data_IF_023277096181
#
_entry.id   IF_023277096181
#
_cell.length_a   1.000
_cell.length_b   1.000
_cell.length_c   1.000
_cell.angle_alpha   90.00
_cell.angle_beta   90.00
_cell.angle_gamma   90.00
#
_symmetry.space_group_name_H-M   'P 1'
#
loop_
_entity.id
_entity.type
_entity.pdbx_description
1 polymer ?
#
# COMPACT_ATOMS: atom_id res chain seq x y z
N UNK A 1 -13.38 1.05 3.16
CA UNK A 1 -12.05 1.04 2.82
C UNK A 1 -12.48 1.94 1.50
N UNK A 2 -13.38 1.44 0.57
CA UNK A 2 -13.42 2.75 -1.22
C UNK A 2 -14.26 3.23 -0.66
N UNK A 3 -15.01 3.46 0.25
CA UNK A 3 -15.83 4.65 0.44
C UNK A 3 -15.30 5.09 1.31
N UNK A 4 -15.24 6.37 1.58
CA UNK A 4 -14.42 7.70 2.49
C UNK A 4 -15.91 7.74 3.19
N UNK A 5 -16.20 9.11 4.21
CA UNK A 5 -17.12 9.78 4.93
C UNK A 5 -17.94 10.56 5.05
N UNK A 6 -17.01 11.52 3.25
CA UNK A 6 -17.41 12.80 2.99
C UNK A 6 -17.98 12.80 1.66
N UNK A 7 -17.28 12.32 0.83
CA UNK A 7 -17.68 12.43 -0.82
C UNK A 7 -17.76 11.29 -1.43
N UNK A 8 -18.66 10.33 -1.33
CA UNK A 8 -18.62 8.76 -1.75
C UNK A 8 -17.27 7.97 -1.75
N UNK A 9 -16.35 8.22 -2.75
CA UNK A 9 -14.63 7.47 -2.80
C UNK A 9 -13.51 8.33 -2.37
N UNK A 10 -12.92 7.73 -1.43
CA UNK A 10 -11.73 8.46 -0.16
C UNK A 10 -10.37 9.06 -1.42
N UNK A 11 -10.22 8.82 -2.37
CA UNK A 11 -9.46 9.30 -3.93
C UNK A 11 -7.76 8.30 -3.44
N UNK A 12 -7.74 7.54 -2.28
CA UNK A 12 -6.59 6.80 -2.16
C UNK A 12 -6.69 5.35 -2.31
N UNK A 13 -5.56 4.97 -3.35
CA UNK A 13 -5.64 3.37 -3.81
C UNK A 13 -5.20 2.75 -2.93
N UNK A 14 -6.35 1.87 -2.91
CA UNK A 14 -6.56 0.19 -1.98
C UNK A 14 -6.09 -0.93 -2.88
N UNK A 15 -5.73 -0.93 -3.78
CA UNK A 15 -5.60 -2.11 -4.65
C UNK A 15 -4.25 -2.28 -5.09
N UNK A 16 -3.79 -3.30 -5.70
CA UNK A 16 -2.34 -3.84 -5.76
C UNK A 16 -2.60 -3.92 -7.25
N UNK A 17 -2.60 -2.74 -8.35
CA UNK A 17 -2.44 -2.85 -9.53
C UNK A 17 -2.26 -1.16 -10.02
N UNK A 18 -2.35 -1.47 -11.78
CA UNK A 18 -1.52 -0.37 -12.54
C UNK A 18 -2.63 0.12 -13.56
N UNK A 19 -2.36 0.63 -14.21
CA UNK A 19 -3.67 1.18 -15.25
C UNK A 19 -3.47 2.77 -15.53
N UNK A 20 -4.00 3.16 -16.43
CA UNK A 20 -3.77 4.38 -17.48
C UNK A 20 -3.84 5.79 -16.52
N UNK A 21 -4.52 6.91 -17.14
CA UNK A 21 -4.90 7.69 -16.19
C UNK A 21 -5.68 7.60 -14.85
N UNK A 22 -5.78 6.61 -14.33
CA UNK A 22 -7.25 5.97 -13.29
C UNK A 22 -6.45 6.36 -12.11
N UNK A 23 -7.47 7.06 -11.05
CA UNK A 23 -6.96 7.07 -10.25
C UNK A 23 -7.30 6.29 -8.61
N UNK A 24 -8.05 5.14 -8.77
CA UNK A 24 -8.23 3.95 -8.61
C UNK A 24 -6.95 3.00 -8.59
N UNK A 25 -6.19 2.88 -9.01
CA UNK A 25 -4.69 2.15 -9.30
C UNK A 25 -4.06 2.71 -8.31
N UNK A 26 -3.28 1.83 -7.84
CA UNK A 26 -1.89 2.25 -7.17
C UNK A 26 -0.63 2.95 -7.43
N UNK A 27 -0.60 2.31 -8.75
CA UNK A 27 0.35 2.66 -10.29
C UNK A 27 -0.34 3.52 -11.40
N UNK A 28 -0.31 4.53 -11.46
CA UNK A 28 -0.84 5.10 -12.68
C UNK A 28 0.34 5.72 -13.73
N UNK A 29 -0.52 5.45 -14.91
CA UNK A 29 0.09 5.84 -16.19
C UNK A 29 -0.03 6.84 -17.06
N UNK A 30 0.06 8.70 -16.47
CA UNK A 30 -0.29 9.48 -17.02
C UNK A 30 -0.29 9.79 -18.43
N UNK A 31 -1.49 10.18 -19.33
CA UNK A 31 -1.16 10.33 -20.55
C UNK A 31 -0.21 11.48 -21.20
N UNK A 32 0.61 11.90 -20.67
CA UNK A 32 1.70 12.34 -21.10
C UNK A 32 3.14 12.67 -20.18
N UNK A 33 4.17 12.63 -20.61
CA UNK A 33 5.33 12.60 -19.24
C UNK A 33 6.39 11.75 -19.46
N UNK A 34 6.11 9.93 -20.07
CA UNK A 34 6.68 9.24 -20.17
C UNK A 34 7.34 9.06 -18.55
N UNK A 35 6.02 8.59 -17.78
CA UNK A 35 6.45 8.84 -16.41
C UNK A 35 5.49 7.98 -15.26
N UNK A 36 6.24 7.10 -14.46
CA UNK A 36 4.62 5.88 -13.61
C UNK A 36 4.33 7.01 -12.16
N UNK A 37 3.54 7.31 -11.84
CA UNK A 37 3.20 7.49 -10.47
C UNK A 37 2.67 6.53 -9.64
N UNK A 38 3.49 6.57 -8.45
CA UNK A 38 2.99 5.42 -7.39
C UNK A 38 2.19 6.51 -6.11
N UNK A 39 0.88 6.32 -6.12
CA UNK A 39 -0.11 7.17 -5.35
C UNK A 39 -0.44 6.44 -4.10
N UNK A 40 0.40 5.56 -4.07
CA UNK A 40 0.12 4.92 -2.22
C UNK A 40 1.14 5.11 -1.54
N UNK A 41 2.29 6.34 -1.40
CA UNK A 41 3.10 7.22 -0.87
C UNK A 41 2.38 7.82 -0.17
N UNK A 42 2.42 8.42 1.02
CA UNK A 42 1.79 9.72 1.82
C UNK A 42 3.25 10.05 2.37
N UNK A 43 2.78 11.38 3.12
CA UNK A 43 4.11 12.87 3.51
C UNK A 43 4.90 11.99 4.67
N UNK A 44 3.84 11.01 5.43
CA UNK A 44 4.77 9.81 6.82
C UNK A 44 5.87 9.24 6.63
N UNK A 45 5.68 8.75 5.07
CA UNK A 45 6.79 7.93 4.46
C UNK A 45 8.58 9.08 4.27
N UNK A 46 9.72 8.27 4.88
CA UNK A 46 10.33 9.01 4.73
C UNK A 46 11.11 8.95 3.08
N UNK A 47 11.46 9.95 2.65
CA UNK A 47 11.37 10.08 1.32
C UNK A 47 12.93 9.42 0.78
N UNK A 48 13.80 9.40 1.75
CA UNK A 48 14.67 8.46 1.02
C UNK A 48 14.82 6.83 1.27
N UNK A 49 14.40 6.36 1.98
CA UNK A 49 14.11 4.56 2.27
C UNK A 49 12.63 4.29 1.17
N UNK A 50 12.00 4.92 1.07
CA UNK A 50 10.57 5.57 0.21
C UNK A 50 11.29 5.21 -1.30
N UNK A 51 11.81 6.31 -1.50
CA UNK A 51 12.47 6.73 -3.24
C UNK A 51 12.82 5.56 -3.31
N UNK A 52 14.65 4.89 -2.47
CA UNK A 52 15.37 3.87 -2.49
C UNK A 52 14.55 2.16 -2.91
N UNK A 53 13.18 2.12 -2.48
CA UNK A 53 12.58 1.04 -2.27
C UNK A 53 11.89 0.49 -4.03
N UNK A 54 10.87 1.98 -3.96
CA UNK A 54 10.26 2.06 -5.52
C UNK A 54 11.75 2.21 -6.16
N UNK A 55 12.90 2.74 -6.68
CA UNK A 55 13.58 2.16 -7.49
C UNK A 55 13.83 0.74 -7.41
N UNK A 56 14.71 0.27 -6.17
CA UNK A 56 14.86 -0.97 -6.55
C UNK A 56 13.71 -2.39 -6.68
N UNK A 57 12.96 -1.99 -6.44
CA UNK A 57 11.18 -2.51 -7.08
C UNK A 57 11.29 -2.39 -8.82
N UNK A 58 11.38 -1.16 -9.01
CA UNK A 58 11.34 -0.98 -10.02
C UNK A 58 12.38 -1.73 -11.50
N UNK A 59 14.27 -1.33 -10.82
CA UNK A 59 14.58 -2.18 -11.63
C UNK A 59 14.72 -3.61 -11.81
N UNK A 60 14.48 -3.93 -10.31
CA UNK A 60 13.96 -5.45 -10.23
C UNK A 60 13.11 -6.09 -11.52
N UNK A 61 12.28 -5.53 -11.56
CA UNK A 61 11.03 -5.63 -12.84
C UNK A 61 12.04 -5.56 -13.97
N UNK A 62 12.61 -4.48 -14.07
CA UNK A 62 13.36 -4.11 -15.47
C UNK A 62 14.84 -5.32 -15.64
N UNK A 63 15.18 -5.86 -14.86
CA UNK A 63 16.20 -7.29 -14.85
C UNK A 63 15.74 -8.44 -15.09
N UNK A 64 14.80 -9.00 -14.45
CA UNK A 64 13.91 -9.98 -14.62
C UNK A 64 12.51 -10.10 -15.44
N UNK A 65 12.73 -8.92 -16.02
CA UNK A 65 11.27 -8.64 -17.17
C UNK A 65 10.37 -9.34 -16.98
N UNK A 66 9.88 -9.09 -15.52
CA UNK A 66 8.28 -9.01 -14.79
C UNK A 66 7.46 -8.46 -15.81
N UNK A 67 6.40 -9.43 -16.12
CA UNK A 67 5.04 -8.71 -16.97
C UNK A 67 4.19 -8.17 -15.66
N UNK A 68 3.73 -7.17 -15.50
CA UNK A 68 2.75 -6.19 -14.55
C UNK A 68 1.73 -6.64 -15.28
N UNK A 69 1.35 -7.78 -16.20
CA UNK A 69 0.20 -8.45 -16.61
C UNK A 69 -0.57 -6.96 -17.48
N UNK A 70 -1.85 -7.39 -18.05
CA UNK A 70 -2.48 -5.75 -18.49
C UNK A 70 -2.83 -4.58 -17.78
N UNK A 71 -2.90 -3.45 -18.43
CA UNK A 71 -3.54 -2.41 -17.80
C UNK A 71 -4.54 -2.05 -17.22
N UNK A 72 -5.29 -1.92 -15.67
CA UNK A 72 -6.79 -1.67 -15.65
C UNK A 72 -7.31 -0.56 -15.94
N UNK A 73 -8.23 0.02 -17.05
CA UNK A 73 -8.54 1.09 -17.29
C UNK A 73 -10.20 1.47 -16.18
N UNK A 74 -10.58 0.77 -16.03
CA UNK A 74 -12.30 0.44 -15.62
C UNK A 74 -11.92 1.19 -13.71
N UNK A 75 -13.19 1.39 -14.09
CA UNK A 75 -13.28 2.26 -12.24
C UNK A 75 -13.19 1.08 -11.05
N UNK A 76 -11.84 0.22 -10.37
CA UNK A 76 -11.45 -0.18 -9.68
C UNK A 76 -12.67 -0.19 -8.07
N UNK A 77 -13.02 0.63 -8.02
CA UNK A 77 -14.06 1.06 -6.47
C UNK A 77 -15.13 0.18 -6.71
N UNK A 78 -16.04 0.51 -8.34
CA UNK A 78 -17.09 -0.24 -8.50
C UNK A 78 -16.81 -2.26 -8.84
N UNK A 79 -15.94 -2.86 -8.54
CA UNK A 79 -15.66 -3.98 -8.67
C UNK A 79 -15.69 -4.53 -6.88
N UNK A 80 -16.68 -5.68 -7.32
CA UNK A 80 -17.31 -6.57 -6.23
C UNK A 80 -15.89 -7.26 -5.95
N UNK A 81 -15.38 -8.28 -4.58
CA UNK A 81 -14.21 -8.70 -4.62
C UNK A 81 -13.90 -10.24 -4.93
N UNK A 82 -15.32 -10.33 -5.84
CA UNK A 82 -14.83 -11.61 -6.50
C UNK A 82 -14.55 -10.94 -7.98
N UNK A 83 -15.24 -10.01 -8.60
CA UNK A 83 -14.45 -9.74 -9.80
C UNK A 83 -13.06 -9.06 -9.38
N UNK A 84 -12.49 -8.52 -8.38
CA UNK A 84 -11.25 -8.29 -8.27
C UNK A 84 -9.91 -9.70 -8.01
N UNK A 85 -10.67 -10.47 -7.27
CA UNK A 85 -10.37 -11.98 -7.31
C UNK A 85 -9.91 -12.46 -9.06
N UNK A 86 -10.83 -12.58 -9.70
CA UNK A 86 -11.02 -12.94 -10.93
C UNK A 86 -9.71 -12.19 -12.49
N UNK A 87 -9.88 -11.19 -11.70
CA UNK A 87 -8.89 -9.93 -12.33
C UNK A 87 -7.64 -10.24 -11.80
N UNK A 88 -7.19 -11.14 -10.52
CA UNK A 88 -6.03 -11.38 -10.21
C UNK A 88 -5.53 -9.89 -9.09
N UNK A 89 -6.45 -8.91 -8.84
CA UNK A 89 -6.12 -7.82 -8.03
C UNK A 89 -6.51 -8.03 -6.29
N UNK A 90 -5.31 -7.90 -6.06
CA UNK A 90 -5.12 -8.06 -4.41
C UNK A 90 -5.03 -6.09 -3.82
N UNK A 91 -6.21 -6.22 -2.24
CA UNK A 91 -5.60 -5.10 -1.78
C UNK A 91 -4.62 -4.77 -1.05
N UNK A 92 -4.02 -3.59 -1.38
CA UNK A 92 -2.94 -2.88 -0.18
C UNK A 92 -2.90 -3.72 1.11
N UNK A 93 -1.69 -3.52 1.81
CA UNK A 93 -1.97 -3.86 3.43
C UNK A 93 -2.64 -3.09 3.83
N UNK A 94 -3.82 -3.52 4.81
CA UNK A 94 -4.86 -2.51 5.49
C UNK A 94 -4.86 -2.17 7.13
N UNK A 95 -3.62 -2.70 7.33
CA UNK A 95 -2.96 -2.48 8.75
C UNK A 95 -1.28 -2.48 8.67
N UNK A 96 -0.84 -1.05 9.53
CA UNK A 96 0.69 -1.43 9.83
C UNK A 96 1.25 -2.70 9.77
N UNK A 97 0.75 -3.45 11.08
CA UNK A 97 1.06 -4.63 11.01
C UNK A 97 1.12 -5.84 9.68
N UNK A 98 0.26 -5.68 8.54
CA UNK A 98 -0.11 -6.30 7.49
C UNK A 98 0.80 -6.14 6.74
N UNK A 99 1.24 -5.02 7.06
CA UNK A 99 2.15 -4.02 5.67
C UNK A 99 3.60 -4.74 6.08
N UNK A 100 3.81 -4.87 7.36
CA UNK A 100 5.44 -5.32 7.96
C UNK A 100 5.05 -6.24 7.70
N UNK A 101 4.10 -7.18 8.08
CA UNK A 101 4.69 -8.88 7.17
C UNK A 101 4.71 -9.01 6.39
N UNK A 102 3.97 -8.39 5.46
CA UNK A 102 4.39 -8.35 3.58
C UNK A 102 5.79 -7.95 3.39
N UNK A 103 6.17 -7.17 4.17
CA UNK A 103 7.33 -6.36 3.88
C UNK A 103 8.74 -7.41 4.60
N UNK A 104 8.45 -8.18 5.73
CA UNK A 104 9.37 -8.90 6.12
C UNK A 104 9.32 -10.29 5.02
N UNK A 105 8.44 -10.62 4.85
CA UNK A 105 8.01 -11.82 3.52
C UNK A 105 9.14 -11.84 2.57
N UNK A 106 9.44 -10.67 1.92
CA UNK A 106 10.03 -10.26 0.42
C UNK A 106 11.62 -10.28 1.05
N UNK A 107 12.35 -10.50 0.45
CA UNK A 107 14.03 -10.24 0.18
C UNK A 107 14.29 -8.95 0.00
N UNK A 108 13.60 -8.02 -0.83
CA UNK A 108 14.27 -6.81 -1.03
C UNK A 108 14.46 -5.81 -0.42
N UNK A 109 13.79 -5.88 0.74
CA UNK A 109 13.86 -4.99 1.78
C UNK A 109 14.89 -5.06 2.36
N UNK A 110 15.88 -6.35 2.37
CA UNK A 110 16.92 -6.97 2.84
C UNK A 110 18.26 -6.74 2.16
N UNK A 111 17.69 -6.64 0.79
CA UNK A 111 18.67 -6.28 -0.24
C UNK A 111 19.18 -4.69 -0.24
N UNK A 112 18.15 -4.16 -0.38
CA UNK A 112 17.86 -2.56 -0.31
C UNK A 112 19.14 -2.23 0.74
N UNK A 113 18.42 -2.22 2.02
CA UNK A 113 18.55 -1.86 3.42
C UNK A 113 20.05 -2.16 3.94
N UNK A 114 20.32 -4.19 3.33
CA UNK A 114 21.03 -4.44 4.51
C UNK A 114 20.64 -5.10 6.04
N UNK A 115 21.17 -6.16 6.09
CA UNK A 115 20.45 -6.73 7.13
C UNK A 115 19.93 -6.06 8.63
N UNK A 116 21.03 -5.32 9.36
CA UNK A 116 20.99 -4.63 10.56
C UNK A 116 20.33 -3.59 10.25
N UNK A 117 19.79 -3.09 8.78
CA UNK A 117 18.58 -1.53 9.56
C UNK A 117 17.34 -2.21 8.93
N UNK A 118 17.40 -3.09 8.31
CA UNK A 118 15.82 -3.70 8.05
C UNK A 118 15.53 -4.69 8.88
N UNK A 119 15.86 -5.50 10.02
CA UNK A 119 16.03 -6.02 11.31
C UNK A 119 15.48 -4.73 11.89
N UNK A 120 16.22 -3.42 12.27
CA UNK A 120 16.48 -2.51 13.11
C UNK A 120 14.97 -1.80 12.73
N UNK A 121 14.49 -1.42 11.73
CA UNK A 121 13.25 -0.74 11.03
C UNK A 121 12.13 -1.58 11.33
N UNK A 122 11.84 -3.44 11.15
CA UNK A 122 11.07 -3.72 11.14
C UNK A 122 10.28 -4.03 12.67
N UNK A 123 11.91 -4.00 13.35
CA UNK A 123 11.35 -4.59 15.12
C UNK A 123 11.18 -2.76 15.43
N UNK A 124 11.58 -1.96 15.07
CA UNK A 124 10.92 -0.34 15.61
C UNK A 124 9.63 -0.47 14.83
N UNK A 125 9.09 -0.88 13.48
CA UNK A 125 7.77 -0.94 13.36
C UNK A 125 6.91 -1.54 13.77
N UNK A 126 7.16 -2.79 14.11
CA UNK A 126 6.28 -3.56 14.77
C UNK A 126 5.93 -3.48 16.52
N UNK A 127 6.74 -2.63 17.03
CA UNK A 127 6.52 -1.89 18.07
C UNK A 127 5.56 -1.10 18.39
N UNK A 128 5.72 0.24 17.02
CA UNK A 128 4.67 0.43 16.95
C UNK A 128 3.56 0.00 16.64
N UNK A 129 3.44 -0.41 15.42
CA UNK A 129 2.15 -1.04 15.68
C UNK A 129 1.48 -1.92 17.21
N UNK A 130 2.28 -2.33 17.85
CA UNK A 130 2.18 -3.06 18.92
C UNK A 130 1.36 -2.41 20.44
N UNK A 131 2.18 -0.98 20.08
CA UNK A 131 1.64 0.10 20.67
C UNK A 131 0.30 0.41 20.58
N UNK A 132 0.12 1.03 19.54
CA UNK A 132 -1.08 1.17 18.90
C UNK A 132 -2.69 0.30 19.38
N UNK A 133 -2.39 -1.15 19.11
CA UNK A 133 -2.94 -2.07 19.67
C UNK A 133 -3.62 -1.97 21.10
N UNK A 134 -2.64 -1.67 22.13
CA UNK A 134 -2.81 -1.80 23.33
C UNK A 134 -3.97 -0.06 23.81
N UNK A 135 -3.46 0.84 22.77
CA UNK A 135 -3.70 2.36 23.00
C UNK A 135 -5.39 2.00 23.10
N UNK A 136 -6.42 2.61 23.95
CA UNK A 136 -7.91 2.70 24.20
C UNK A 136 -8.17 4.07 23.54
N UNK A 137 -8.63 3.63 22.70
CA UNK A 137 -9.28 5.14 21.76
C UNK A 137 -10.74 5.84 22.24
N UNK A 138 -10.67 7.20 21.52
CA UNK A 138 -11.86 7.78 22.12
C UNK A 138 -12.85 7.19 20.92
N UNK A 139 -12.86 6.74 20.13
CA UNK A 139 -13.94 6.04 19.00
C UNK A 139 -14.56 5.15 20.07
N UNK A 140 -13.51 3.98 20.91
CA UNK A 140 -14.63 3.06 21.38
C UNK A 140 -14.75 3.40 22.65
N UNK A 141 -14.34 4.51 23.79
CA UNK A 141 -14.93 4.93 24.81
C UNK A 141 -16.36 5.97 24.27
N UNK A 142 -16.58 6.64 23.94
CA UNK A 142 -17.53 6.91 22.75
C UNK A 142 -18.53 5.88 22.80
N UNK A 143 -18.19 4.84 21.98
CA UNK A 143 -19.23 3.95 21.55
C UNK A 143 -19.42 3.08 22.49
N UNK A 144 -18.60 2.06 23.21
CA UNK A 144 -18.85 1.68 24.18
C UNK A 144 -19.41 1.39 25.68
N UNK A 145 -17.92 2.51 26.09
CA UNK A 145 -18.63 3.05 27.19
C UNK A 145 -20.11 3.52 27.52
N UNK A 146 -20.75 3.97 26.91
CA UNK A 146 -22.17 4.31 27.05
C UNK A 146 -23.40 3.25 27.18
N UNK A 147 -22.69 1.97 26.53
CA UNK A 147 -23.50 1.03 26.29
C UNK A 147 -23.68 0.06 27.41
N UNK A 148 -22.48 0.00 28.69
CA UNK A 148 -22.64 -0.38 30.21
C UNK A 148 -22.38 0.41 30.90
#
# INVERSE_FOLDING_TARGET
IKTGSMSGFTWAPVFACFGNNNRTNSIRVPLGGERVELRAADIANNPYLGGAMVLAAGLEGVRHKIDPGPPHTENMYLKSDAELAELGVSYLPRSLGEAIDAFEADDLGREVMGDLMFRTYTEFKRAEWDNYLTHVSDWEVDRYLKLW
#
